data_IF_327408023195
#
_entry.id   IF_327408023195
#
_cell.length_a   1.000
_cell.length_b   1.000
_cell.length_c   1.000
_cell.angle_alpha   90.00
_cell.angle_beta   90.00
_cell.angle_gamma   90.00
#
_symmetry.space_group_name_H-M   'P 1'
#
loop_
_entity.id
_entity.type
_entity.pdbx_description
1 polymer ?
#
# COMPACT_ATOMS: atom_id res chain seq x y z
N UNK A 1 -12.93 -1.66 -20.07
CA UNK A 1 -12.13 -2.39 -21.27
C UNK A 1 -11.75 -1.64 -22.37
N UNK A 2 -10.52 -1.28 -21.52
CA UNK A 2 -9.40 -0.56 -22.48
C UNK A 2 -8.23 -0.43 -22.16
N UNK A 3 -7.66 -1.54 -21.74
CA UNK A 3 -6.23 -2.21 -22.03
C UNK A 3 -5.72 -2.80 -23.18
N UNK A 4 -6.60 -4.24 -23.68
CA UNK A 4 -6.03 -4.67 -24.31
C UNK A 4 -5.84 -4.65 -26.27
N UNK A 5 -6.23 -3.24 -26.28
CA UNK A 5 -6.54 -2.75 -27.82
C UNK A 5 -4.79 -2.23 -27.78
N UNK A 6 -4.03 -1.80 -27.07
CA UNK A 6 -2.49 -1.10 -27.47
C UNK A 6 -1.75 -1.96 -28.09
N UNK A 7 -1.83 -3.23 -28.20
CA UNK A 7 -1.32 -4.49 -28.81
C UNK A 7 -1.28 -5.17 -29.94
N UNK A 8 -2.72 -4.59 -30.53
CA UNK A 8 -3.53 -5.69 -31.43
C UNK A 8 -3.47 -4.68 -33.09
N UNK A 9 -2.96 -3.96 -33.06
CA UNK A 9 -2.45 -3.02 -33.98
C UNK A 9 -1.00 -2.79 -34.89
N UNK A 10 -0.30 -4.02 -34.42
CA UNK A 10 1.28 -4.33 -34.64
C UNK A 10 0.93 -5.36 -35.56
N UNK A 11 1.29 -5.27 -37.13
CA UNK A 11 0.89 -5.67 -38.31
C UNK A 11 1.97 -6.68 -38.27
N UNK A 12 1.59 -7.89 -38.50
CA UNK A 12 2.52 -9.29 -38.55
C UNK A 12 3.61 -8.75 -38.81
N UNK A 13 5.18 -9.32 -38.34
CA UNK A 13 6.41 -9.27 -38.57
C UNK A 13 7.30 -8.42 -37.51
N UNK A 14 6.93 -7.84 -36.81
CA UNK A 14 7.79 -7.44 -35.48
C UNK A 14 7.19 -8.05 -34.36
N UNK A 15 8.66 -7.89 -33.38
CA UNK A 15 8.65 -8.31 -32.16
C UNK A 15 7.62 -6.97 -31.45
N UNK A 16 6.39 -7.33 -31.29
CA UNK A 16 5.72 -5.86 -30.29
C UNK A 16 6.14 -5.96 -29.08
N UNK A 17 7.62 -5.44 -28.91
CA UNK A 17 7.96 -5.15 -27.15
C UNK A 17 6.66 -3.93 -26.73
N UNK A 18 5.62 -4.10 -26.21
CA UNK A 18 4.67 -3.95 -25.40
C UNK A 18 5.35 -3.28 -24.29
N UNK A 19 5.46 -1.98 -23.95
CA UNK A 19 5.72 -1.83 -22.89
C UNK A 19 5.17 -2.28 -21.58
N UNK A 20 6.52 -2.83 -20.23
CA UNK A 20 5.45 -3.41 -19.37
C UNK A 20 4.27 -2.31 -18.89
N UNK A 21 3.00 -2.68 -19.02
CA UNK A 21 1.64 -1.87 -18.21
C UNK A 21 2.04 -1.11 -16.96
N UNK A 22 3.01 -2.14 -16.17
CA UNK A 22 3.44 -1.69 -14.64
C UNK A 22 4.32 -0.06 -14.87
N UNK A 23 5.29 -0.23 -15.89
CA UNK A 23 6.09 0.85 -16.34
C UNK A 23 5.06 2.71 -16.80
N UNK A 24 4.40 1.64 -17.77
CA UNK A 24 3.52 2.67 -18.34
C UNK A 24 2.76 3.49 -17.09
N UNK A 25 2.17 2.91 -15.98
CA UNK A 25 1.37 3.57 -14.82
C UNK A 25 2.30 4.50 -14.26
N UNK A 26 3.24 3.99 -13.72
CA UNK A 26 4.44 4.35 -12.77
C UNK A 26 5.21 5.71 -12.95
N UNK A 27 5.27 5.78 -14.71
CA UNK A 27 5.60 6.56 -15.34
C UNK A 27 5.00 8.10 -15.30
N UNK A 28 3.58 7.53 -15.53
CA UNK A 28 2.19 8.35 -15.88
C UNK A 28 1.86 9.55 -14.86
N UNK A 29 2.13 10.70 -14.92
CA UNK A 29 1.91 11.98 -13.54
C UNK A 29 0.65 12.12 -13.38
N UNK A 30 -0.15 11.69 -13.96
CA UNK A 30 -1.82 11.58 -13.87
C UNK A 30 -1.94 11.00 -12.98
N UNK A 31 -1.20 9.97 -12.35
CA UNK A 31 -1.34 8.96 -11.19
C UNK A 31 -0.71 9.25 -10.59
N UNK A 32 -0.13 10.45 -9.69
CA UNK A 32 0.61 10.88 -9.18
C UNK A 32 -0.11 11.20 -7.91
N UNK A 33 -1.23 11.69 -8.16
CA UNK A 33 -2.22 12.00 -7.28
C UNK A 33 -3.00 10.91 -6.61
N UNK A 34 -2.51 9.44 -7.17
CA UNK A 34 -2.99 8.48 -5.98
C UNK A 34 -1.85 7.66 -5.39
N UNK A 35 -0.67 8.70 -5.14
CA UNK A 35 0.47 8.46 -5.07
C UNK A 35 0.67 8.94 -3.53
N UNK A 36 0.11 10.13 -3.08
CA UNK A 36 0.09 11.04 -1.97
C UNK A 36 -0.75 10.20 -0.85
N UNK A 37 0.53 9.56 0.00
CA UNK A 37 -0.37 8.80 1.32
C UNK A 37 -1.52 10.14 2.14
N UNK A 38 -0.81 10.70 2.22
CA UNK A 38 -1.40 11.51 3.17
C UNK A 38 -2.83 11.96 3.76
N UNK A 39 -3.60 12.11 2.55
CA UNK A 39 -5.24 12.48 2.95
C UNK A 39 -5.86 10.81 3.15
N UNK A 40 -4.97 9.89 2.75
CA UNK A 40 -5.75 8.44 3.31
C UNK A 40 -5.00 8.36 4.96
N UNK A 41 -4.22 8.67 5.26
CA UNK A 41 -3.48 8.31 6.87
C UNK A 41 -3.79 9.49 7.56
N UNK A 42 -4.27 10.35 7.22
CA UNK A 42 -4.98 11.80 7.92
C UNK A 42 -6.41 11.73 8.33
N UNK A 43 -6.76 10.23 7.74
CA UNK A 43 -8.82 9.90 7.69
C UNK A 43 -8.42 9.02 9.93
N UNK A 44 -9.59 9.56 10.15
CA UNK A 44 -10.26 9.06 11.10
C UNK A 44 -10.96 7.57 11.33
N UNK A 45 -10.92 7.33 10.23
CA UNK A 45 -11.43 5.68 9.78
C UNK A 45 -10.31 4.72 10.57
N UNK A 46 -10.74 3.72 11.18
CA UNK A 46 -10.12 2.69 11.44
C UNK A 46 -9.68 2.07 9.82
N UNK A 47 -8.47 1.78 10.14
CA UNK A 47 -7.86 0.93 9.04
C UNK A 47 -7.41 -0.26 9.03
N UNK A 48 -8.21 -1.32 8.24
CA UNK A 48 -7.65 -3.03 8.23
C UNK A 48 -6.52 -2.99 7.47
N UNK A 49 -5.63 -3.82 7.98
CA UNK A 49 -4.60 -4.23 6.83
C UNK A 49 -5.49 -5.67 6.34
N UNK A 50 -5.03 -6.13 5.15
CA UNK A 50 -5.70 -7.08 4.26
C UNK A 50 -4.23 -7.95 4.31
N UNK A 51 -4.03 -9.23 4.84
CA UNK A 51 -2.91 -10.17 4.61
C UNK A 51 -2.77 -10.78 3.74
N UNK A 52 -1.60 -10.43 3.20
CA UNK A 52 -1.17 -11.03 1.53
C UNK A 52 -0.69 -12.63 2.09
N UNK A 53 -0.68 -13.16 1.40
CA UNK A 53 0.00 -14.81 1.09
C UNK A 53 1.17 -14.92 1.89
N UNK A 54 1.14 -15.59 2.66
CA UNK A 54 2.30 -15.46 3.61
C UNK A 54 3.10 -14.60 4.67
N UNK A 55 2.33 -13.23 4.27
CA UNK A 55 2.26 -12.18 5.11
C UNK A 55 1.83 -12.15 6.57
N UNK A 56 3.23 -12.67 7.61
CA UNK A 56 2.89 -12.18 8.78
C UNK A 56 2.55 -13.49 9.41
N UNK A 57 3.28 -14.61 9.64
CA UNK A 57 2.70 -15.60 10.39
C UNK A 57 2.25 -15.80 12.11
N UNK A 58 1.03 -16.25 12.31
CA UNK A 58 0.34 -15.68 13.71
C UNK A 58 0.92 -14.63 14.05
N UNK A 59 0.40 -13.60 13.92
CA UNK A 59 -0.16 -12.29 13.48
C UNK A 59 -1.86 -12.01 12.91
N UNK A 60 -2.75 -11.47 13.86
CA UNK A 60 -3.91 -11.85 13.12
C UNK A 60 -4.25 -10.32 13.57
N UNK A 61 -5.79 -9.78 12.86
CA UNK A 61 -6.27 -8.49 13.29
C UNK A 61 -5.84 -7.14 13.24
N UNK A 62 -4.75 -7.30 12.25
CA UNK A 62 -4.02 -5.83 12.61
C UNK A 62 -4.65 -4.89 12.65
N UNK A 63 -4.80 -3.36 13.00
CA UNK A 63 -6.02 -2.41 13.20
C UNK A 63 -5.12 -1.22 12.90
N UNK A 64 -5.44 -0.37 12.64
CA UNK A 64 -4.92 1.39 12.56
C UNK A 64 -5.63 2.57 12.54
N UNK A 65 -5.76 2.49 14.45
CA UNK A 65 -6.46 4.05 14.69
C UNK A 65 -5.71 5.27 14.81
N UNK A 66 -6.81 6.45 14.19
CA UNK A 66 -5.56 7.78 14.02
C UNK A 66 -5.76 8.12 15.41
N UNK A 67 -4.26 9.04 15.44
CA UNK A 67 -4.59 10.04 17.03
C UNK A 67 -3.91 11.36 16.44
N UNK A 68 -3.23 11.29 15.44
CA UNK A 68 -3.03 12.70 15.41
C UNK A 68 -2.02 13.48 14.31
N UNK A 69 -2.20 14.15 14.03
CA UNK A 69 -1.67 15.35 12.59
C UNK A 69 -0.88 16.33 12.92
N UNK A 70 0.43 16.60 12.22
CA UNK A 70 1.13 17.28 12.42
C UNK A 70 1.17 17.86 11.06
N UNK A 71 0.40 19.01 10.37
CA UNK A 71 0.41 19.47 8.93
C UNK A 71 1.46 20.21 8.24
N UNK A 72 2.02 20.97 9.41
CA UNK A 72 3.60 21.66 8.79
C UNK A 72 4.83 20.70 8.52
N UNK A 73 4.87 19.42 9.28
CA UNK A 73 5.46 18.54 9.02
C UNK A 73 5.42 17.56 7.74
N UNK A 74 4.21 17.23 8.04
CA UNK A 74 3.46 16.34 7.17
C UNK A 74 3.47 15.62 7.81
N UNK A 75 3.35 14.83 9.11
CA UNK A 75 3.51 14.06 10.37
C UNK A 75 2.00 13.51 10.44
N UNK A 76 1.86 12.11 10.48
CA UNK A 76 0.71 11.79 11.43
C UNK A 76 1.31 10.47 12.26
N UNK A 77 0.45 10.75 13.40
CA UNK A 77 0.48 9.26 14.05
C UNK A 77 -0.43 8.70 14.40
N UNK A 78 -0.18 7.50 14.26
CA UNK A 78 -1.44 6.11 14.28
C UNK A 78 -1.23 5.09 15.30
N UNK A 79 -2.20 4.77 16.26
CA UNK A 79 -1.81 3.29 17.35
C UNK A 79 -2.01 2.21 15.97
N UNK A 80 -0.87 1.44 15.88
CA UNK A 80 -1.13 -0.11 15.44
C UNK A 80 -1.52 -0.88 16.51
N UNK A 81 -2.52 -1.68 16.20
CA UNK A 81 -2.45 -3.12 17.11
C UNK A 81 -3.23 -4.26 16.74
N UNK A 82 -2.66 -5.51 17.03
CA UNK A 82 -3.01 -6.53 16.61
C UNK A 82 -2.99 -7.48 17.77
N UNK A 83 -3.76 -9.00 17.06
CA UNK A 83 -3.58 -10.46 17.86
C UNK A 83 -2.15 -11.64 17.54
N UNK A 84 -2.04 -11.82 18.57
CA UNK A 84 -0.88 -12.88 17.86
C UNK A 84 -2.08 -14.08 18.34
N UNK A 85 -1.49 -14.95 17.02
CA UNK A 85 -2.58 -16.06 16.61
C UNK A 85 -2.94 -16.92 18.12
N UNK A 86 -1.40 -17.33 19.15
CA UNK A 86 -1.59 -17.85 19.93
C UNK A 86 -1.72 -17.11 21.35
N UNK A 87 -2.35 -16.20 21.65
CA UNK A 87 -2.55 -15.30 22.36
C UNK A 87 -3.85 -14.17 22.12
N UNK A 88 -4.59 -14.36 23.62
CA UNK A 88 -6.05 -13.71 23.27
C UNK A 88 -5.95 -12.00 23.38
N UNK A 89 -4.56 -11.45 23.88
CA UNK A 89 -3.83 -10.38 24.14
C UNK A 89 -3.80 -9.55 23.09
N UNK A 90 -4.49 -8.51 22.99
CA UNK A 90 -4.00 -7.24 21.73
C UNK A 90 -2.79 -6.62 22.37
N UNK A 91 -1.91 -6.48 21.17
CA UNK A 91 -0.99 -5.84 21.23
C UNK A 91 -0.92 -4.42 20.71
N UNK A 92 -0.36 -3.69 20.95
CA UNK A 92 -0.25 -2.54 20.33
C UNK A 92 1.13 -1.55 20.32
N UNK A 93 0.78 -0.70 19.55
CA UNK A 93 2.21 0.59 19.43
C UNK A 93 1.91 1.92 18.21
N UNK A 94 2.37 2.50 19.32
CA UNK A 94 2.10 4.08 18.78
C UNK A 94 3.41 4.09 17.28
N UNK A 95 3.04 4.68 16.32
CA UNK A 95 3.75 4.61 14.64
C UNK A 95 3.28 6.26 14.33
N UNK A 96 4.28 7.16 14.39
CA UNK A 96 4.82 8.46 13.93
C UNK A 96 5.45 7.79 12.30
N UNK A 97 4.19 8.62 11.46
CA UNK A 97 4.46 8.29 9.81
C UNK A 97 5.07 10.05 9.82
N UNK A 98 6.01 9.69 8.97
CA UNK A 98 6.63 11.36 8.03
C UNK A 98 6.63 11.12 6.81
N UNK A 99 5.85 11.69 6.12
CA UNK A 99 5.98 12.21 4.52
C UNK A 99 7.18 12.79 4.37
N UNK A 100 7.82 11.90 3.29
CA UNK A 100 9.25 12.60 3.07
C UNK A 100 9.50 12.11 1.60
N UNK A 101 10.33 12.81 0.65
CA UNK A 101 11.12 12.59 -0.50
C UNK A 101 12.12 12.10 -0.59
N UNK A 102 12.33 10.80 -1.33
CA UNK A 102 13.30 9.78 -0.88
C UNK A 102 14.22 9.53 -2.24
N UNK A 103 15.21 9.33 -2.32
CA UNK A 103 15.49 9.32 -3.73
C UNK A 103 15.40 8.40 -4.39
N UNK A 104 15.04 6.91 -4.26
CA UNK A 104 14.07 5.77 -4.84
C UNK A 104 12.71 6.31 -4.73
N UNK A 105 12.21 7.24 -4.68
CA UNK A 105 10.64 7.69 -5.15
C UNK A 105 10.35 8.38 -6.37
N UNK A 106 9.26 7.85 -6.30
CA UNK A 106 8.52 7.93 -8.00
C UNK A 106 7.73 9.44 -8.06
N UNK A 107 7.35 9.65 -7.34
CA UNK A 107 6.82 11.13 -7.74
C UNK A 107 7.19 11.46 -6.28
N UNK A 108 7.11 13.54 -5.90
CA UNK A 108 7.16 14.00 -4.93
C UNK A 108 6.01 13.65 -4.03
N UNK A 109 6.24 13.36 -2.45
CA UNK A 109 5.33 13.38 -1.46
C UNK A 109 4.75 11.16 -1.66
N UNK A 110 5.53 10.77 -2.61
CA UNK A 110 5.02 9.51 -2.56
C UNK A 110 5.46 8.28 -1.54
N UNK A 111 6.47 8.90 -1.00
CA UNK A 111 6.72 7.87 0.28
C UNK A 111 6.32 8.29 2.06
N UNK A 112 6.79 7.25 2.44
CA UNK A 112 6.76 7.54 3.93
C UNK A 112 7.51 6.66 4.74
N UNK A 113 8.10 7.12 6.03
CA UNK A 113 9.10 6.56 6.73
C UNK A 113 8.65 6.66 8.35
N UNK A 114 8.77 5.12 8.95
CA UNK A 114 8.45 5.05 10.13
C UNK A 114 9.53 4.20 11.00
N UNK A 115 10.13 4.65 12.19
CA UNK A 115 11.12 3.58 13.12
C UNK A 115 9.87 2.64 14.10
N UNK A 116 9.03 2.55 13.97
CA UNK A 116 8.18 1.62 14.50
C UNK A 116 8.34 0.20 14.25
N UNK A 117 8.43 0.14 13.13
CA UNK A 117 8.70 -1.56 12.81
C UNK A 117 9.81 -1.77 11.95
N UNK A 118 10.84 -1.59 12.50
CA UNK A 118 12.25 -1.69 11.88
C UNK A 118 12.74 -2.64 11.25
N UNK A 119 12.08 -3.73 11.83
CA UNK A 119 12.21 -5.39 11.24
C UNK A 119 11.60 -5.56 9.95
N UNK A 120 10.75 -5.01 10.18
CA UNK A 120 9.67 -4.87 8.55
C UNK A 120 9.95 -3.93 7.47
N UNK A 121 10.73 -2.53 7.78
CA UNK A 121 11.30 -1.90 6.77
C UNK A 121 10.81 -0.36 7.30
N UNK A 122 11.76 0.83 7.08
CA UNK A 122 11.81 2.35 7.48
C UNK A 122 11.34 3.54 6.62
N UNK A 123 11.57 2.56 5.12
CA UNK A 123 11.10 3.73 3.85
C UNK A 123 10.04 2.64 3.33
N UNK A 124 8.84 3.30 2.96
CA UNK A 124 7.50 2.98 2.18
C UNK A 124 7.37 4.19 1.14
N UNK A 125 7.30 2.93 -0.26
CA UNK A 125 6.70 3.68 -1.49
C UNK A 125 5.31 3.19 -1.27
N UNK A 126 4.21 4.27 -1.43
CA UNK A 126 3.15 4.31 -1.68
C UNK A 126 2.70 4.28 -3.34
N UNK A 127 2.57 3.12 -3.46
CA UNK A 127 2.31 1.97 -5.00
C UNK A 127 0.59 3.02 -5.45
N UNK A 128 -0.35 3.35 -4.64
CA UNK A 128 -1.38 3.34 -4.68
C UNK A 128 -2.43 4.26 -3.61
N UNK A 129 -3.15 5.20 -3.70
CA UNK A 129 -3.92 5.32 -3.08
C UNK A 129 -5.25 5.69 -3.55
N UNK A 130 -6.66 5.83 -2.70
CA UNK A 130 -7.63 6.70 -3.03
C UNK A 130 -8.59 6.72 -1.79
N UNK A 131 -9.57 7.24 -2.21
CA UNK A 131 -10.51 7.04 -0.66
C UNK A 131 -10.83 6.05 0.16
N UNK A 132 -10.54 4.87 -0.36
CA UNK A 132 -11.05 3.54 0.11
C UNK A 132 -9.47 2.66 0.48
N UNK A 133 -8.53 2.47 -0.12
CA UNK A 133 -7.10 1.56 0.23
C UNK A 133 -6.23 2.24 -0.02
N UNK A 134 -5.08 1.55 0.90
CA UNK A 134 -3.95 2.13 0.28
C UNK A 134 -2.97 0.96 0.20
N UNK A 135 -1.96 1.23 -0.40
CA UNK A 135 -0.88 -0.20 -1.16
C UNK A 135 0.44 0.33 -0.99
N UNK A 136 0.88 0.00 -0.54
CA UNK A 136 2.50 0.36 -0.24
C UNK A 136 3.41 -0.03 -0.10
N UNK A 137 4.65 -0.17 -0.58
CA UNK A 137 5.96 -1.00 -0.13
C UNK A 137 6.92 -0.79 0.78
N UNK A 138 7.80 -1.83 1.05
CA UNK A 138 8.92 -1.57 1.70
C UNK A 138 10.25 -0.99 0.57
N UNK A 139 10.94 -0.33 0.71
CA UNK A 139 11.97 -0.02 -0.29
C UNK A 139 13.51 -0.11 0.89
N UNK A 140 14.34 -1.19 0.48
CA UNK A 140 15.56 -0.81 0.99
C UNK A 140 16.43 0.11 0.83
N UNK A 141 17.08 1.02 1.69
CA UNK A 141 17.29 2.36 1.57
C UNK A 141 18.98 1.89 0.63
N UNK A 142 19.50 0.90 0.71
CA UNK A 142 20.66 0.87 -0.09
C UNK A 142 20.76 0.35 -1.41
N UNK A 143 19.90 -0.39 -2.08
CA UNK A 143 19.89 -0.76 -3.52
C UNK A 143 18.51 -0.03 -3.97
N UNK A 144 17.65 0.44 -3.23
CA UNK A 144 16.35 0.81 -3.60
C UNK A 144 15.33 -0.72 -4.16
N UNK A 145 16.08 -1.50 -3.74
CA UNK A 145 14.85 -2.54 -4.17
C UNK A 145 13.67 -2.72 -3.16
N UNK A 146 12.72 -3.02 -4.10
CA UNK A 146 11.24 -3.02 -3.53
C UNK A 146 11.19 -4.71 -2.79
N UNK A 147 10.44 -5.01 -1.91
CA UNK A 147 10.20 -5.99 -0.65
C UNK A 147 8.75 -5.93 -0.88
N UNK A 148 8.54 -6.51 0.34
CA UNK A 148 7.27 -6.27 0.72
C UNK A 148 5.87 -5.29 0.27
N UNK A 149 5.28 -5.88 -0.17
CA UNK A 149 3.72 -5.06 0.28
C UNK A 149 2.49 -5.58 1.28
N UNK A 150 1.80 -4.28 1.01
CA UNK A 150 1.36 -3.97 2.45
C UNK A 150 -0.27 -3.64 1.64
N UNK A 151 -1.59 -3.62 2.39
CA UNK A 151 -2.59 -3.52 2.17
C UNK A 151 -3.92 -3.01 3.12
N UNK A 152 -4.03 -1.82 3.08
CA UNK A 152 -4.69 -1.38 4.06
C UNK A 152 -6.23 -0.42 3.65
N UNK A 153 -7.06 -0.75 4.06
CA UNK A 153 -8.80 -0.56 3.98
C UNK A 153 -9.18 0.05 4.99
N UNK A 154 -10.14 1.11 4.59
CA UNK A 154 -10.82 2.08 5.99
C UNK A 154 -12.07 0.72 5.93
N UNK A 155 -12.30 0.74 7.38
CA UNK A 155 -13.42 0.41 7.73
C UNK A 155 -14.92 0.26 7.15
N UNK A 156 -15.53 1.27 7.09
CA UNK A 156 -16.47 1.91 6.31
C UNK A 156 -16.73 0.75 4.82
N UNK A 157 -15.47 -0.06 4.01
CA UNK A 157 -14.98 -0.33 3.06
C UNK A 157 -14.97 -1.95 3.05
N UNK A 158 -15.32 -2.15 4.23
CA UNK A 158 -14.53 -3.98 4.39
C UNK A 158 -16.16 -4.79 3.91
N UNK A 159 -15.63 -5.67 3.16
CA UNK A 159 -16.68 -6.28 2.53
C UNK A 159 -17.43 -5.59 1.41
N UNK A 160 -16.34 -4.55 1.02
CA UNK A 160 -17.14 -4.47 -0.59
C UNK A 160 -16.11 -5.22 -1.40
N UNK A 161 -16.75 -5.24 -2.56
CA UNK A 161 -15.48 -5.82 -3.74
C UNK A 161 -13.74 -5.40 -4.07
N UNK A 162 -13.97 -3.83 -3.74
CA UNK A 162 -12.62 -3.28 -3.94
C UNK A 162 -12.12 -3.61 -5.35
N UNK A 163 -12.59 -4.17 -6.72
CA UNK A 163 -12.12 -4.56 -7.55
C UNK A 163 -11.22 -3.61 -8.21
N UNK A 164 -10.73 -2.53 -7.93
CA UNK A 164 -9.93 -1.31 -8.62
C UNK A 164 -8.25 -1.73 -7.69
N UNK A 165 -8.85 -1.46 -6.33
CA UNK A 165 -7.39 -1.49 -5.49
C UNK A 165 -6.52 -3.57 -5.46
N UNK A 166 -7.63 -4.18 -5.73
CA UNK A 166 -7.46 -5.67 -5.97
C UNK A 166 -6.30 -5.75 -7.20
N UNK A 167 -7.05 -5.12 -8.49
CA UNK A 167 -6.17 -5.00 -9.90
C UNK A 167 -4.80 -4.26 -9.23
N UNK A 168 -5.30 -3.46 -8.89
CA UNK A 168 -3.35 -2.89 -8.69
C UNK A 168 -2.36 -3.55 -7.66
N UNK A 169 -3.18 -3.86 -6.70
CA UNK A 169 -2.31 -5.30 -5.59
C UNK A 169 -1.91 -6.44 -6.20
N UNK A 170 -2.75 -6.98 -7.62
CA UNK A 170 -2.02 -7.93 -7.82
C UNK A 170 -1.03 -7.52 -9.11
N UNK A 171 -1.17 -6.36 -10.01
CA UNK A 171 -0.50 -5.89 -10.71
C UNK A 171 1.34 -5.63 -10.13
N UNK A 172 1.13 -5.08 -8.44
CA UNK A 172 2.55 -4.86 -8.29
C UNK A 172 2.85 -5.18 -7.45
N UNK A 173 2.58 -5.98 -6.52
CA UNK A 173 2.61 -7.21 -5.58
C UNK A 173 2.64 -8.57 -6.05
N UNK A 174 3.60 -9.37 -6.05
CA UNK A 174 3.65 -10.72 -6.22
C UNK A 174 2.60 -11.75 -5.52
N UNK A 175 2.57 -11.54 -4.16
CA UNK A 175 1.63 -11.88 -3.48
C UNK A 175 0.45 -11.68 -3.05
N UNK A 176 0.37 -10.59 -4.05
CA UNK A 176 -1.00 -10.17 -4.01
C UNK A 176 -2.24 -10.91 -4.70
N UNK A 177 -2.20 -12.09 -5.41
CA UNK A 177 -2.91 -12.98 -6.22
C UNK A 177 -3.92 -13.63 -4.80
N UNK A 178 -5.30 -13.60 -5.54
CA UNK A 178 -5.84 -14.36 -4.55
C UNK A 178 -6.15 -13.92 -3.35
N UNK A 179 -5.69 -12.73 -3.12
CA UNK A 179 -6.51 -11.88 -1.63
C UNK A 179 -7.72 -11.85 -1.96
N UNK A 180 -8.22 -12.06 -0.57
CA UNK A 180 -9.57 -12.26 -0.04
C UNK A 180 -10.38 -11.11 0.04
N UNK A 181 -11.56 -10.93 0.20
CA UNK A 181 -12.01 -9.35 0.50
C UNK A 181 -12.00 -9.17 2.18
N UNK A 182 -11.70 -8.02 2.66
CA UNK A 182 -10.90 -7.07 3.92
C UNK A 182 -12.61 -7.51 4.61
N UNK A 183 -12.10 -8.34 5.69
CA UNK A 183 -13.17 -8.57 6.59
C UNK A 183 -12.87 -7.66 7.70
N UNK A 184 -13.79 -7.75 8.76
CA UNK A 184 -13.89 -7.13 10.30
C UNK A 184 -13.55 -7.91 11.01
N UNK A 185 -12.48 -7.69 11.67
CA UNK A 185 -11.86 -8.55 13.18
C UNK A 185 -12.77 -8.80 14.18
N UNK A 186 -13.44 -9.90 14.65
CA UNK A 186 -13.91 -9.94 15.39
C UNK A 186 -13.35 -10.18 17.10
#
# INVERSE_FOLDING_TARGET
>A
LMPVALCSAAKSGQSCQCPNIQDIIMNDSDFDKFRDPFPFLTNRSHLYLVPLKDQFRGIECVISEFKEEYGDNRRVDRTVSWKESASSNRKSKEVAMFMMDVPFGRSPRSNFTTLAFKKIGIVFETVYTDGKCLIFRTIDENDGKRTDCFFWVKENFLGSPLRHCHFILELYCEKGSGVESPKKCQ
#
